data_IF_971296876488
#
_entry.id   IF_971296876488
#
_cell.length_a   1.000
_cell.length_b   1.000
_cell.length_c   1.000
_cell.angle_alpha   90.00
_cell.angle_beta   90.00
_cell.angle_gamma   90.00
#
_symmetry.space_group_name_H-M   'P 1'
#
loop_
_entity.id
_entity.type
_entity.pdbx_description
1 polymer ?
#
# COMPACT_ATOMS: atom_id res chain seq x y z
N UNK A 1 1.13 -35.92 -37.41
CA UNK A 1 2.35 -35.33 -37.06
C UNK A 1 1.64 -33.65 -36.03
N UNK A 2 0.69 -33.15 -36.44
CA UNK A 2 0.06 -31.87 -36.25
C UNK A 2 -0.47 -32.03 -34.62
N UNK A 3 -1.10 -33.43 -34.10
CA UNK A 3 -1.36 -33.37 -33.03
C UNK A 3 -1.46 -33.71 -32.04
N UNK A 4 -0.08 -34.67 -32.19
CA UNK A 4 1.02 -35.56 -31.27
C UNK A 4 1.70 -34.00 -30.17
N UNK A 5 2.08 -33.05 -30.97
CA UNK A 5 2.82 -32.09 -30.52
C UNK A 5 2.35 -30.92 -29.61
N UNK A 6 1.05 -31.39 -30.33
CA UNK A 6 0.36 -29.94 -29.25
C UNK A 6 -0.12 -30.66 -27.73
N UNK A 7 -0.10 -32.31 -27.89
CA UNK A 7 -1.03 -32.87 -26.82
C UNK A 7 0.82 -33.24 -25.83
N UNK A 8 1.60 -33.23 -26.41
CA UNK A 8 2.98 -33.45 -25.56
C UNK A 8 3.29 -31.82 -25.06
N UNK A 9 2.89 -30.69 -25.60
CA UNK A 9 2.93 -29.26 -24.98
C UNK A 9 1.88 -28.64 -23.67
N UNK A 10 0.74 -29.76 -23.83
CA UNK A 10 -0.66 -29.63 -22.86
C UNK A 10 -0.18 -30.54 -21.64
N UNK A 11 0.62 -31.23 -22.08
CA UNK A 11 1.24 -32.27 -20.91
C UNK A 11 2.21 -31.86 -20.03
N UNK A 12 3.29 -30.97 -20.44
CA UNK A 12 4.39 -30.21 -20.37
C UNK A 12 3.68 -29.10 -19.70
N UNK A 13 2.59 -28.29 -19.65
CA UNK A 13 2.26 -27.30 -18.88
C UNK A 13 1.42 -27.88 -18.13
N UNK A 14 0.89 -29.05 -17.87
CA UNK A 14 0.05 -29.32 -16.49
C UNK A 14 1.11 -29.94 -15.87
N UNK A 15 2.34 -30.89 -16.11
CA UNK A 15 3.04 -30.99 -15.12
C UNK A 15 4.15 -30.57 -14.58
N UNK A 16 4.46 -29.25 -15.31
CA UNK A 16 4.92 -27.66 -14.27
C UNK A 16 3.84 -27.03 -13.62
N UNK A 17 3.24 -26.97 -14.00
CA UNK A 17 1.94 -26.45 -13.12
C UNK A 17 1.53 -27.47 -11.58
N UNK A 18 1.25 -28.78 -12.17
CA UNK A 18 1.58 -30.10 -10.41
C UNK A 18 2.46 -29.73 -9.95
N UNK A 19 4.10 -29.10 -10.48
CA UNK A 19 5.12 -29.15 -9.94
C UNK A 19 5.17 -27.82 -9.42
N UNK A 20 4.57 -26.81 -9.55
CA UNK A 20 4.74 -25.60 -9.15
C UNK A 20 4.02 -25.74 -8.01
N UNK A 21 2.82 -26.38 -8.43
CA UNK A 21 1.90 -26.82 -6.77
C UNK A 21 2.76 -27.26 -5.34
N UNK A 22 3.56 -28.46 -6.29
CA UNK A 22 3.91 -29.36 -4.83
C UNK A 22 5.37 -28.74 -4.68
N UNK A 23 5.63 -27.49 -4.99
CA UNK A 23 6.56 -26.58 -4.35
C UNK A 23 6.62 -26.09 -3.03
N UNK A 24 7.17 -26.70 -2.00
CA UNK A 24 7.23 -25.93 -0.92
C UNK A 24 7.19 -24.79 -0.55
N UNK A 25 5.84 -24.04 0.39
CA UNK A 25 6.04 -22.51 0.26
C UNK A 25 7.06 -22.16 0.31
N UNK A 26 7.74 -20.67 -0.05
CA UNK A 26 8.74 -20.45 0.05
C UNK A 26 9.68 -19.60 1.54
N UNK A 27 10.15 -19.93 2.02
CA UNK A 27 10.69 -19.99 3.37
C UNK A 27 10.34 -18.46 3.05
N UNK A 28 10.33 -18.10 4.84
CA UNK A 28 9.93 -17.06 5.40
C UNK A 28 10.35 -15.71 4.68
N UNK A 29 11.76 -15.83 4.48
CA UNK A 29 12.41 -14.70 4.47
C UNK A 29 12.66 -14.63 2.70
N UNK A 30 12.01 -15.62 2.29
CA UNK A 30 11.92 -15.38 0.74
C UNK A 30 10.51 -14.30 0.22
N UNK A 31 9.53 -13.36 1.26
CA UNK A 31 8.77 -12.62 1.11
C UNK A 31 8.79 -11.52 1.46
N UNK A 32 8.59 -10.58 0.31
CA UNK A 32 8.48 -9.01 0.78
C UNK A 32 8.17 -8.70 2.50
N UNK A 33 6.79 -8.97 2.53
CA UNK A 33 6.12 -9.32 3.82
C UNK A 33 6.94 -9.20 5.02
N UNK A 34 8.10 -10.25 5.29
CA UNK A 34 8.89 -10.60 5.78
C UNK A 34 10.08 -9.80 5.94
N UNK A 35 10.48 -9.44 5.01
CA UNK A 35 11.28 -8.04 4.80
C UNK A 35 10.97 -6.71 5.95
N UNK A 36 9.74 -6.60 5.10
CA UNK A 36 8.97 -5.68 6.09
C UNK A 36 8.98 -5.13 6.96
N UNK A 37 8.62 -6.42 8.11
CA UNK A 37 8.41 -6.79 9.48
C UNK A 37 9.93 -6.45 9.73
N UNK A 38 10.86 -7.53 9.26
CA UNK A 38 12.02 -7.09 9.82
C UNK A 38 13.01 -5.74 10.14
N UNK A 39 12.76 -5.02 8.80
CA UNK A 39 13.39 -3.32 8.32
C UNK A 39 12.51 -2.79 9.43
N UNK A 40 11.07 -2.86 9.22
CA UNK A 40 10.01 -1.94 10.07
C UNK A 40 10.27 -1.96 11.43
N UNK A 41 10.22 -3.32 11.82
CA UNK A 41 10.55 -3.40 13.35
C UNK A 41 12.09 -2.91 13.71
N UNK A 42 12.89 -3.72 13.09
CA UNK A 42 14.48 -3.06 13.23
C UNK A 42 14.44 -1.77 13.47
N UNK A 43 14.25 -1.00 13.01
CA UNK A 43 13.53 0.67 12.61
C UNK A 43 13.20 1.06 13.97
N UNK A 44 11.81 0.79 14.43
CA UNK A 44 11.10 1.56 15.88
C UNK A 44 12.00 0.39 16.49
N UNK A 45 12.34 -0.75 17.04
CA UNK A 45 13.24 -1.25 18.31
C UNK A 45 14.57 -0.56 18.29
N UNK A 46 15.49 0.21 17.41
CA UNK A 46 16.29 0.30 17.25
C UNK A 46 16.46 1.80 17.89
N UNK A 47 15.46 2.56 16.97
CA UNK A 47 14.93 3.97 17.81
C UNK A 47 14.37 4.49 18.92
N UNK A 48 13.89 3.17 19.40
CA UNK A 48 13.64 2.65 20.57
C UNK A 48 14.36 2.84 21.73
N UNK A 49 15.42 1.94 21.26
CA UNK A 49 16.75 1.53 22.85
C UNK A 49 17.35 2.46 22.59
N UNK A 50 18.11 3.38 21.59
CA UNK A 50 19.05 4.54 21.40
C UNK A 50 18.28 5.68 22.06
N UNK A 51 17.16 5.61 22.22
CA UNK A 51 16.00 7.05 23.18
C UNK A 51 16.74 6.09 24.82
N UNK A 52 16.32 4.88 24.59
CA UNK A 52 16.29 4.48 26.38
C UNK A 52 17.45 4.30 26.82
N UNK A 53 18.95 4.29 26.29
CA UNK A 53 20.08 4.14 26.67
C UNK A 53 20.30 5.91 26.37
N UNK A 54 19.90 7.15 26.13
CA UNK A 54 20.36 8.43 26.10
C UNK A 54 21.35 8.15 25.05
N UNK A 55 21.18 7.98 24.02
CA UNK A 55 21.72 8.11 22.94
C UNK A 55 20.53 8.71 21.58
N UNK A 56 19.53 9.10 21.47
CA UNK A 56 18.71 9.67 20.86
C UNK A 56 19.64 10.40 20.06
N UNK A 57 20.74 11.91 20.29
CA UNK A 57 21.51 12.28 19.56
C UNK A 57 21.96 11.80 18.61
N UNK A 58 22.02 10.66 18.53
CA UNK A 58 22.27 10.20 17.16
C UNK A 58 21.24 9.77 16.01
N UNK A 59 19.78 9.82 16.46
CA UNK A 59 18.59 9.33 15.67
C UNK A 59 18.71 10.81 14.60
N UNK A 60 18.98 12.20 14.60
CA UNK A 60 19.07 13.23 13.38
C UNK A 60 19.37 12.64 12.44
N UNK A 61 20.67 11.90 12.38
CA UNK A 61 21.89 11.85 11.61
C UNK A 61 21.53 10.42 10.65
N UNK A 62 20.42 10.02 10.93
CA UNK A 62 19.74 8.68 10.01
C UNK A 62 17.97 9.18 9.25
N UNK A 63 18.12 10.56 9.43
CA UNK A 63 16.67 11.13 9.05
C UNK A 63 16.83 12.19 7.68
N UNK A 64 16.04 12.29 7.29
CA UNK A 64 15.90 13.94 6.25
C UNK A 64 15.02 14.49 6.12
N UNK A 65 14.82 15.29 6.54
CA UNK A 65 13.54 16.52 6.76
C UNK A 65 14.16 17.91 5.87
N UNK A 66 13.37 17.97 5.19
CA UNK A 66 14.05 18.99 4.35
C UNK A 66 13.84 20.19 4.65
N UNK A 67 14.92 21.35 4.69
CA UNK A 67 14.46 22.29 5.46
C UNK A 67 13.47 23.06 4.52
N UNK A 68 12.28 24.28 5.15
CA UNK A 68 11.39 25.10 4.36
C UNK A 68 12.42 26.29 4.05
N UNK A 69 12.13 26.72 2.12
CA UNK A 69 12.83 27.39 1.82
C UNK A 69 11.62 28.04 0.70
N UNK A 70 12.21 29.50 0.76
CA UNK A 70 11.51 30.40 -0.12
C UNK A 70 12.16 31.19 -1.42
N UNK A 71 13.87 30.85 -1.48
CA UNK A 71 14.22 31.88 -2.25
C UNK A 71 15.61 30.68 -2.42
N UNK A 72 16.44 30.42 -3.90
CA UNK A 72 17.05 29.39 -3.85
C UNK A 72 18.53 29.73 -3.10
N UNK A 73 18.61 31.06 -2.45
CA UNK A 73 19.87 31.57 -1.61
C UNK A 73 19.43 30.85 -0.06
N UNK A 74 18.31 30.81 0.31
CA UNK A 74 17.71 30.19 1.94
C UNK A 74 18.09 28.39 1.45
N UNK A 75 17.54 28.03 0.24
CA UNK A 75 17.61 26.76 0.26
C UNK A 75 19.55 26.28 0.54
N UNK A 76 20.43 26.95 -0.44
CA UNK A 76 21.57 26.68 -0.73
C UNK A 76 22.59 26.98 1.03
N UNK A 77 22.18 28.09 2.05
CA UNK A 77 22.45 27.69 2.94
C UNK A 77 21.63 27.20 3.94
N UNK A 78 20.56 26.40 4.35
CA UNK A 78 19.92 25.60 5.16
C UNK A 78 20.52 24.05 4.83
N UNK A 79 20.40 23.52 3.71
CA UNK A 79 20.76 22.73 2.91
C UNK A 79 22.05 21.84 3.36
N UNK A 80 23.10 21.89 3.39
CA UNK A 80 24.07 21.53 3.88
C UNK A 80 24.32 21.35 5.34
N UNK A 81 23.53 21.77 6.03
CA UNK A 81 23.17 21.26 7.69
C UNK A 81 22.46 19.64 7.43
N UNK A 82 21.91 19.42 6.60
CA UNK A 82 21.08 18.11 6.18
C UNK A 82 21.56 17.10 5.37
N UNK A 83 22.72 17.27 4.94
CA UNK A 83 23.48 16.35 4.15
C UNK A 83 23.59 15.24 4.90
N UNK A 84 24.26 15.52 6.20
CA UNK A 84 25.03 14.68 6.91
C UNK A 84 23.92 13.45 7.20
N UNK A 85 22.69 13.81 7.56
CA UNK A 85 21.19 12.97 7.94
C UNK A 85 20.76 12.72 6.52
N UNK A 86 21.01 13.29 5.54
CA UNK A 86 20.74 12.39 4.46
C UNK A 86 21.55 11.46 3.90
N UNK A 87 22.96 11.72 4.02
CA UNK A 87 23.37 10.53 3.77
C UNK A 87 23.50 9.29 4.84
N UNK A 88 23.55 9.51 6.12
CA UNK A 88 23.41 8.65 7.22
C UNK A 88 22.06 7.65 6.34
N UNK A 89 20.85 8.73 6.59
CA UNK A 89 19.83 7.95 5.93
C UNK A 89 19.76 7.10 4.44
N UNK A 90 20.62 7.72 3.70
CA UNK A 90 21.17 6.53 2.51
C UNK A 90 21.77 5.34 2.94
N UNK A 91 22.79 5.33 3.54
CA UNK A 91 23.71 4.10 4.07
C UNK A 91 22.83 3.01 4.87
N UNK A 92 21.98 3.73 5.85
CA UNK A 92 21.13 2.83 6.33
C UNK A 92 19.91 2.03 5.40
N UNK A 93 19.31 3.04 4.55
CA UNK A 93 18.51 2.20 3.67
C UNK A 93 18.95 1.10 2.79
N UNK A 94 20.14 1.78 1.80
CA UNK A 94 21.12 1.25 0.97
C UNK A 94 21.44 -0.34 1.54
N UNK A 95 22.07 -0.43 2.82
CA UNK A 95 22.37 -1.71 3.21
C UNK A 95 21.12 -2.72 3.74
N UNK A 96 20.13 -1.85 4.36
CA UNK A 96 19.31 -3.01 4.98
C UNK A 96 18.33 -3.46 3.86
N UNK A 97 17.79 -2.33 2.85
CA UNK A 97 16.96 -2.80 1.49
C UNK A 97 17.49 -4.03 0.44
N UNK A 98 18.99 -3.61 0.31
CA UNK A 98 19.76 -4.50 -0.43
C UNK A 98 20.07 -5.86 0.64
N UNK A 99 20.19 -5.96 1.28
CA UNK A 99 20.15 -6.93 2.11
C UNK A 99 19.12 -7.97 1.92
N UNK A 100 17.31 -7.39 2.26
CA UNK A 100 16.50 -7.74 1.92
C UNK A 100 16.92 -8.08 0.45
N UNK A 101 16.66 -7.27 -0.41
CA UNK A 101 16.64 -7.49 -1.96
C UNK A 101 17.46 -9.13 -2.27
N UNK A 102 18.73 -9.19 -1.90
CA UNK A 102 19.68 -10.03 -2.05
C UNK A 102 18.71 -11.31 -1.52
N UNK A 103 18.58 -11.23 -0.13
CA UNK A 103 17.55 -12.72 0.32
C UNK A 103 15.94 -12.83 -0.62
N UNK A 104 15.33 -11.45 -1.14
CA UNK A 104 14.42 -12.12 -2.19
C UNK A 104 14.68 -12.42 -3.63
N UNK A 105 16.24 -12.51 -3.67
CA UNK A 105 16.58 -13.38 -5.03
C UNK A 105 17.08 -11.89 -6.05
N UNK A 106 16.62 -10.85 -5.94
CA UNK A 106 17.02 -10.05 -6.63
C UNK A 106 18.28 -9.59 -7.28
N UNK A 107 18.94 -9.15 -8.42
CA UNK A 107 20.05 -7.83 -8.78
C UNK A 107 20.45 -7.30 -7.99
N UNK A 108 21.36 -7.81 -7.03
CA UNK A 108 21.15 -6.87 -5.79
C UNK A 108 22.79 -5.64 -6.48
N UNK A 109 23.49 -5.57 -7.39
CA UNK A 109 23.78 -4.65 -8.37
C UNK A 109 23.01 -3.64 -9.21
N UNK A 110 22.01 -4.20 -9.84
CA UNK A 110 21.14 -3.20 -10.31
C UNK A 110 20.48 -2.84 -9.20
N UNK A 111 19.82 -3.45 -8.38
CA UNK A 111 19.24 -2.96 -7.23
C UNK A 111 19.61 -1.97 -6.77
N UNK A 112 21.06 -1.80 -6.18
CA UNK A 112 21.91 -0.68 -5.50
C UNK A 112 22.05 0.59 -6.55
N UNK A 113 22.25 0.24 -7.39
CA UNK A 113 22.20 1.23 -8.53
C UNK A 113 21.04 2.12 -9.05
N UNK A 114 19.91 1.11 -9.03
CA UNK A 114 18.70 1.66 -8.44
C UNK A 114 18.24 2.24 -7.98
N UNK A 115 18.56 1.94 -6.70
CA UNK A 115 18.61 2.66 -5.10
C UNK A 115 19.05 4.05 -5.06
N UNK A 116 20.36 4.10 -5.58
CA UNK A 116 21.11 5.37 -5.71
C UNK A 116 20.22 6.43 -6.29
N UNK A 117 20.01 6.26 -7.67
CA UNK A 117 19.20 7.07 -7.75
C UNK A 117 18.29 7.04 -7.77
N UNK A 118 17.03 6.52 -7.68
CA UNK A 118 15.78 6.62 -6.94
C UNK A 118 15.91 7.38 -5.37
N UNK A 119 16.99 7.22 -4.70
CA UNK A 119 17.22 7.55 -3.49
C UNK A 119 17.29 9.22 -3.66
N UNK A 120 18.55 9.65 -4.75
CA UNK A 120 18.53 10.87 -5.04
C UNK A 120 17.47 11.73 -5.52
N UNK A 121 16.61 11.04 -6.87
CA UNK A 121 15.11 11.54 -6.37
C UNK A 121 14.63 11.59 -5.73
N UNK A 122 14.46 11.11 -4.80
CA UNK A 122 13.81 11.48 -3.52
C UNK A 122 13.54 12.01 -2.50
N UNK A 123 15.23 12.57 -2.53
CA UNK A 123 15.68 13.34 -1.95
C UNK A 123 15.16 14.83 -2.75
N UNK A 124 15.49 14.91 -3.79
CA UNK A 124 14.96 16.01 -4.66
C UNK A 124 13.49 16.52 -4.44
N UNK A 125 12.72 15.53 -4.52
CA UNK A 125 11.28 15.70 -4.44
C UNK A 125 10.96 16.71 -3.04
N UNK A 126 11.63 15.49 -2.34
CA UNK A 126 11.35 16.16 -0.74
C UNK A 126 12.23 17.61 -0.82
N UNK A 127 13.10 18.26 -1.67
CA UNK A 127 13.19 19.39 -1.30
C UNK A 127 12.18 20.14 -1.74
N UNK A 128 11.83 19.80 -2.98
CA UNK A 128 11.13 20.64 -3.74
C UNK A 128 9.55 20.95 -3.13
N UNK A 129 9.33 20.25 -2.08
CA UNK A 129 7.87 19.54 -1.65
C UNK A 129 7.51 20.88 -0.27
N UNK A 130 9.44 20.98 -0.03
CA UNK A 130 9.51 22.03 1.24
C UNK A 130 9.63 23.36 0.73
N UNK A 131 9.78 23.75 -0.44
CA UNK A 131 9.35 24.72 -0.81
C UNK A 131 7.92 25.69 -0.31
N UNK A 132 7.97 26.91 0.03
CA UNK A 132 6.82 27.39 1.04
C UNK A 132 6.02 27.40 -0.60
N UNK A 133 5.99 28.19 -2.09
CA UNK A 133 5.13 28.35 -2.59
C UNK A 133 4.42 26.85 -3.49
N UNK A 134 4.82 25.55 -2.71
CA UNK A 134 4.61 24.20 -3.23
C UNK A 134 3.36 23.64 -2.29
N UNK A 135 3.97 24.12 -0.58
CA UNK A 135 3.09 24.31 0.41
C UNK A 135 1.81 25.31 0.84
N UNK A 136 2.18 26.12 -0.05
CA UNK A 136 0.93 27.10 -0.35
C UNK A 136 -0.20 26.75 -1.07
N UNK A 137 0.10 26.10 -2.23
CA UNK A 137 -0.34 25.12 -3.14
C UNK A 137 -0.90 23.67 -2.53
N UNK A 138 -0.62 23.43 -1.49
CA UNK A 138 -1.09 22.28 -0.55
C UNK A 138 -0.56 20.81 -1.54
N UNK A 139 0.34 20.99 -1.81
CA UNK A 139 1.09 19.64 -2.72
C UNK A 139 1.56 19.20 -1.73
N UNK A 140 1.96 18.06 -0.93
CA UNK A 140 2.18 17.15 0.18
C UNK A 140 3.42 16.86 -0.56
N UNK A 141 4.19 16.10 -0.60
CA UNK A 141 5.75 15.46 -0.75
C UNK A 141 5.04 14.06 -1.91
N UNK A 142 4.20 13.40 -1.17
CA UNK A 142 3.40 12.12 -1.77
C UNK A 142 2.79 12.69 -3.45
N UNK A 143 2.50 13.68 -3.03
CA UNK A 143 1.75 14.42 -4.92
C UNK A 143 2.67 14.77 -5.37
N UNK A 144 3.49 15.27 -4.78
CA UNK A 144 5.14 15.79 -6.06
C UNK A 144 5.38 14.74 -5.91
N UNK A 145 5.98 14.01 -5.45
CA UNK A 145 6.74 12.27 -5.95
C UNK A 145 5.79 11.50 -6.48
N UNK A 146 4.68 11.49 -6.79
CA UNK A 146 3.69 11.21 -7.71
C UNK A 146 3.91 11.63 -9.19
N UNK A 147 3.74 13.00 -9.17
CA UNK A 147 3.50 13.52 -9.90
C UNK A 147 4.78 13.50 -11.13
N UNK A 148 6.14 13.92 -10.32
CA UNK A 148 7.40 13.92 -11.52
C UNK A 148 7.85 12.27 -11.57
N UNK A 149 7.00 11.24 -10.70
CA UNK A 149 7.30 9.81 -11.21
C UNK A 149 6.38 9.85 -12.74
N UNK A 150 5.13 10.30 -12.40
CA UNK A 150 4.81 10.12 -13.26
C UNK A 150 4.92 10.98 -15.23
N UNK A 151 5.83 12.00 -14.59
CA UNK A 151 6.49 12.67 -15.79
C UNK A 151 7.41 11.95 -16.30
N UNK A 152 8.03 11.75 -15.35
CA UNK A 152 9.35 11.01 -15.55
C UNK A 152 9.22 9.43 -16.21
N UNK A 153 8.06 8.83 -15.78
CA UNK A 153 7.52 7.66 -16.19
C UNK A 153 7.03 7.26 -17.65
N UNK A 154 6.75 8.36 -17.88
CA UNK A 154 6.17 8.14 -19.79
C UNK A 154 6.87 9.64 -20.39
N UNK A 155 7.89 10.40 -19.59
CA UNK A 155 8.84 10.68 -20.87
C UNK A 155 9.69 10.54 -21.21
N UNK A 156 10.17 9.07 -20.29
CA UNK A 156 11.58 8.96 -20.37
C UNK A 156 11.36 7.12 -20.89
N UNK A 157 12.09 6.22 -21.47
CA UNK A 157 12.27 4.80 -21.45
C UNK A 157 13.30 4.62 -20.35
N UNK A 158 12.81 3.98 -19.16
CA UNK A 158 13.58 3.82 -17.81
C UNK A 158 14.35 2.45 -17.87
N UNK A 159 15.99 2.36 -18.05
CA UNK A 159 16.61 1.47 -18.06
C UNK A 159 16.51 0.29 -16.93
N UNK A 160 16.72 -0.75 -17.48
CA UNK A 160 16.02 -1.78 -16.63
C UNK A 160 17.40 -2.00 -15.11
N UNK A 161 18.17 -1.55 -15.09
CA UNK A 161 18.77 -1.56 -14.00
C UNK A 161 18.07 -0.84 -12.91
N UNK A 162 17.41 0.37 -13.09
CA UNK A 162 16.75 1.50 -12.09
C UNK A 162 15.29 0.59 -12.02
N UNK A 163 14.86 0.43 -13.23
CA UNK A 163 13.39 -0.70 -12.87
C UNK A 163 13.35 -1.40 -11.46
N UNK A 164 14.84 -1.79 -11.38
CA UNK A 164 15.08 -3.12 -10.48
C UNK A 164 14.90 -2.83 -8.93
N UNK A 165 14.95 -1.17 -8.89
CA UNK A 165 14.93 -0.44 -7.53
C UNK A 165 13.38 0.02 -7.61
N UNK A 166 12.44 -0.25 -7.93
CA UNK A 166 11.09 0.64 -8.59
C UNK A 166 10.46 -0.89 -7.51
N UNK A 167 10.07 -0.85 -6.22
CA UNK A 167 10.01 -1.86 -5.26
C UNK A 167 8.73 -1.57 -4.68
N UNK A 168 7.60 -0.83 -5.09
CA UNK A 168 6.48 -0.20 -4.49
C UNK A 168 6.14 -1.17 -3.39
N UNK A 169 5.61 -2.39 -3.30
CA UNK A 169 5.33 -3.31 -2.42
C UNK A 169 6.54 -3.11 -1.10
N UNK A 170 7.57 -3.61 -1.67
CA UNK A 170 8.18 -3.27 -0.29
C UNK A 170 8.38 -1.92 -0.01
N UNK A 171 8.32 -0.79 -0.12
CA UNK A 171 8.57 0.34 0.16
C UNK A 171 7.07 0.82 1.16
N UNK A 172 6.20 0.61 0.66
CA UNK A 172 4.98 1.11 1.53
C UNK A 172 4.59 -0.16 2.62
N UNK A 173 5.19 -1.36 2.48
CA UNK A 173 4.63 -2.46 3.43
C UNK A 173 5.51 -2.19 4.60
N UNK A 174 6.59 -1.51 4.53
CA UNK A 174 7.49 -1.30 5.21
C UNK A 174 7.37 0.36 6.19
N UNK A 175 6.80 1.16 5.03
CA UNK A 175 6.06 2.22 5.61
C UNK A 175 5.13 2.24 6.53
N UNK A 176 3.85 1.35 6.18
CA UNK A 176 2.93 0.71 6.63
C UNK A 176 3.69 -0.21 8.63
N UNK A 177 4.42 -0.47 8.35
CA UNK A 177 5.04 -1.29 9.93
C UNK A 177 5.57 -0.07 10.54
N UNK A 178 6.06 0.55 9.80
CA UNK A 178 7.05 2.63 11.01
C UNK A 178 5.59 3.01 11.75
N UNK A 179 4.21 3.22 10.60
CA UNK A 179 3.03 3.61 10.72
C UNK A 179 2.18 3.35 12.05
N UNK A 180 2.56 1.89 12.30
CA UNK A 180 2.13 0.83 13.18
C UNK A 180 2.86 1.68 14.70
N UNK A 181 3.92 2.14 14.66
CA UNK A 181 4.46 2.85 15.44
C UNK A 181 3.96 4.66 16.14
N UNK A 182 3.95 4.84 15.06
CA UNK A 182 3.27 6.33 15.50
C UNK A 182 1.63 6.27 15.31
N UNK A 183 0.84 5.12 15.58
CA UNK A 183 -0.40 4.94 15.79
C UNK A 183 -0.73 4.25 17.23
N UNK A 184 -1.08 4.99 18.20
CA UNK A 184 -0.97 4.48 19.48
C UNK A 184 -2.33 2.80 19.29
N UNK A 185 -1.84 2.17 20.12
CA UNK A 185 -2.79 0.50 19.95
C UNK A 185 -4.03 0.79 20.91
N UNK A 186 -3.93 1.99 21.66
CA UNK A 186 -5.49 1.94 22.14
C UNK A 186 -6.35 3.21 21.35
N UNK A 187 -5.96 3.46 20.33
CA UNK A 187 -6.56 4.14 19.00
C UNK A 187 -7.34 2.71 17.84
N UNK A 188 -6.72 1.97 17.77
CA UNK A 188 -6.79 1.17 17.43
C UNK A 188 -8.25 0.06 17.83
N UNK A 189 -8.07 -0.18 18.96
CA UNK A 189 -8.76 -0.66 20.26
C UNK A 189 -9.99 0.32 20.02
N UNK A 190 -10.35 1.59 19.87
CA UNK A 190 -11.22 2.29 20.27
C UNK A 190 -12.07 2.38 18.65
N UNK A 191 -11.52 2.70 17.80
CA UNK A 191 -12.06 3.13 16.33
C UNK A 191 -12.34 1.73 15.43
N UNK A 192 -10.65 0.59 15.88
CA UNK A 192 -10.81 -0.67 15.13
C UNK A 192 -12.15 -1.11 14.87
N UNK A 193 -13.27 -1.62 16.12
CA UNK A 193 -14.64 -2.08 15.59
C UNK A 193 -15.57 -1.14 14.33
N UNK A 194 -15.71 0.05 14.37
CA UNK A 194 -16.23 1.06 13.47
C UNK A 194 -15.45 0.86 12.11
N UNK A 195 -14.37 1.38 11.84
CA UNK A 195 -13.36 0.76 10.67
C UNK A 195 -13.74 -0.87 10.29
N UNK A 196 -13.76 -1.74 10.68
CA UNK A 196 -14.36 -2.92 10.68
C UNK A 196 -15.64 -3.33 10.02
N UNK A 197 -16.93 -2.84 11.10
CA UNK A 197 -17.96 -2.40 10.27
C UNK A 197 -18.12 -1.66 8.93
N UNK A 198 -17.56 -0.57 9.17
CA UNK A 198 -17.80 0.33 8.05
C UNK A 198 -17.23 -0.30 6.41
N UNK A 199 -15.97 -1.00 6.75
CA UNK A 199 -15.16 -1.72 5.35
C UNK A 199 -16.00 -2.65 5.20
N UNK A 200 -16.36 -3.29 6.14
CA UNK A 200 -17.59 -4.80 5.46
C UNK A 200 -18.53 -4.60 4.88
N UNK A 201 -19.18 -3.67 5.35
CA UNK A 201 -20.21 -2.75 4.23
C UNK A 201 -19.94 -2.12 3.11
N UNK A 202 -19.19 -1.40 2.81
CA UNK A 202 -18.29 -1.29 1.90
C UNK A 202 -17.65 -1.96 1.06
N UNK A 203 -16.83 -2.69 1.29
CA UNK A 203 -16.54 -4.34 0.52
C UNK A 203 -17.38 -5.32 0.05
N UNK A 204 -18.68 -5.37 0.49
CA UNK A 204 -19.71 -6.38 0.20
C UNK A 204 -20.24 -5.53 -1.00
N UNK A 205 -20.63 -4.52 -0.47
CA UNK A 205 -21.54 -3.30 -1.55
C UNK A 205 -20.49 -2.95 -3.30
N UNK A 206 -19.42 -2.92 -2.75
CA UNK A 206 -18.73 -2.53 -3.85
C UNK A 206 -18.59 -3.72 -4.68
N UNK A 207 -18.21 -4.87 -4.24
CA UNK A 207 -17.48 -6.46 -4.90
C UNK A 207 -18.77 -6.86 -5.66
N UNK A 208 -19.71 -6.62 -4.77
CA UNK A 208 -21.23 -7.09 -5.42
C UNK A 208 -21.42 -6.17 -6.58
N UNK A 209 -21.32 -4.96 -6.65
CA UNK A 209 -21.47 -3.57 -7.38
C UNK A 209 -20.93 -4.30 -8.60
N UNK A 210 -19.39 -4.20 -8.48
CA UNK A 210 -18.99 -4.69 -9.59
C UNK A 210 -18.99 -5.92 -10.07
N UNK A 211 -19.16 -7.08 -9.82
CA UNK A 211 -19.46 -8.14 -9.76
C UNK A 211 -20.53 -8.63 -10.85
N UNK A 212 -21.72 -8.18 -10.51
CA UNK A 212 -23.24 -7.67 -10.87
C UNK A 212 -22.86 -7.00 -12.05
N UNK A 213 -22.26 -6.03 -12.71
CA UNK A 213 -22.32 -5.05 -13.21
C UNK A 213 -21.18 -5.60 -14.34
N UNK A 214 -20.43 -6.19 -13.66
CA UNK A 214 -19.41 -7.33 -15.19
C UNK A 214 -19.79 -7.86 -15.59
N UNK A 215 -20.69 -9.01 -14.89
CA UNK A 215 -21.67 -10.24 -15.63
C UNK A 215 -22.56 -9.85 -16.11
N UNK A 216 -23.39 -9.17 -15.55
CA UNK A 216 -24.94 -9.12 -15.84
C UNK A 216 -24.81 -7.89 -17.42
N UNK A 217 -24.14 -6.73 -16.66
CA UNK A 217 -24.54 -5.70 -17.77
C UNK A 217 -23.59 -5.91 -19.29
N UNK A 218 -22.54 -5.85 -19.02
CA UNK A 218 -21.21 -6.51 -19.82
C UNK A 218 -20.99 -7.84 -20.12
N UNK A 219 -21.55 -8.84 -19.61
CA UNK A 219 -21.34 -10.30 -19.77
C UNK A 219 -19.83 -10.54 -19.80
N UNK A 220 -19.41 -10.37 -19.14
CA UNK A 220 -17.85 -10.81 -18.80
C UNK A 220 -18.06 -11.82 -17.86
N UNK A 221 -16.52 -12.79 -17.93
CA UNK A 221 -16.88 -14.20 -17.34
C UNK A 221 -16.74 -14.16 -16.03
N UNK A 222 -17.37 -15.15 -15.28
CA UNK A 222 -17.75 -15.18 -13.76
C UNK A 222 -16.43 -14.75 -12.91
N UNK A 223 -15.58 -15.52 -12.96
CA UNK A 223 -14.13 -15.52 -12.41
C UNK A 223 -13.65 -14.21 -12.49
N UNK A 224 -13.31 -13.67 -13.89
CA UNK A 224 -13.03 -12.25 -14.24
C UNK A 224 -13.52 -11.24 -13.23
N UNK A 225 -14.99 -11.24 -13.47
CA UNK A 225 -15.89 -10.48 -12.58
C UNK A 225 -15.39 -10.11 -11.53
N UNK A 226 -15.32 -11.36 -10.50
CA UNK A 226 -15.08 -11.82 -9.17
C UNK A 226 -13.78 -11.16 -8.85
N UNK A 227 -12.98 -11.20 -9.93
CA UNK A 227 -11.12 -10.70 -9.85
C UNK A 227 -11.44 -9.39 -9.31
N UNK A 228 -11.77 -8.56 -10.59
CA UNK A 228 -12.26 -7.08 -10.89
C UNK A 228 -12.89 -6.59 -9.57
N UNK A 229 -14.15 -7.35 -9.06
CA UNK A 229 -14.95 -6.95 -7.90
C UNK A 229 -14.14 -6.98 -6.93
N UNK A 230 -13.08 -7.44 -6.67
CA UNK A 230 -11.85 -7.93 -5.61
C UNK A 230 -10.79 -7.03 -5.38
N UNK A 231 -10.39 -6.30 -6.79
CA UNK A 231 -9.65 -5.51 -6.51
C UNK A 231 -10.41 -4.15 -6.37
N UNK A 232 -11.63 -3.84 -7.05
CA UNK A 232 -12.03 -2.42 -6.21
C UNK A 232 -12.69 -2.46 -5.20
N UNK A 233 -12.81 -3.75 -4.14
CA UNK A 233 -13.29 -3.85 -2.96
C UNK A 233 -12.25 -3.87 -1.70
N UNK A 234 -11.74 -4.35 -1.67
CA UNK A 234 -10.59 -4.99 -0.85
C UNK A 234 -9.05 -4.58 -1.00
N UNK A 235 -8.07 -4.94 -1.40
CA UNK A 235 -6.61 -4.13 -1.09
C UNK A 235 -5.93 -4.35 -2.67
N UNK A 236 -6.93 -3.89 -3.63
CA UNK A 236 -6.67 -3.81 -5.47
C UNK A 236 -5.41 -4.76 -5.66
N UNK A 237 -4.08 -4.49 -5.59
CA UNK A 237 -3.61 -5.44 -6.73
C UNK A 237 -3.68 -6.84 -5.97
N UNK A 238 -3.56 -7.12 -4.88
CA UNK A 238 -3.17 -7.95 -3.41
C UNK A 238 -4.72 -8.96 -3.56
N UNK A 239 -5.59 -7.93 -3.56
CA UNK A 239 -7.09 -8.48 -3.89
C UNK A 239 -7.20 -8.94 -4.89
N UNK A 240 -7.06 -8.94 -6.30
CA UNK A 240 -7.53 -8.99 -7.71
C UNK A 240 -6.55 -10.90 -7.67
N UNK A 241 -4.83 -10.58 -6.96
CA UNK A 241 -4.20 -11.82 -7.36
C UNK A 241 -4.69 -12.76 -6.10
N UNK A 242 -5.14 -12.20 -5.16
CA UNK A 242 -5.64 -13.37 -4.57
C UNK A 242 -6.64 -14.31 -4.80
N UNK A 243 -8.22 -12.76 -5.23
CA UNK A 243 -9.31 -13.94 -5.57
C UNK A 243 -8.75 -14.55 -6.80
N UNK A 244 -8.43 -13.77 -8.04
CA UNK A 244 -8.19 -14.77 -9.20
C UNK A 244 -7.57 -15.89 -8.84
N UNK A 245 -6.55 -16.31 -8.32
CA UNK A 245 -6.04 -17.47 -8.01
C UNK A 245 -7.35 -18.19 -7.04
N UNK A 246 -7.91 -17.66 -6.09
CA UNK A 246 -8.63 -18.25 -5.15
C UNK A 246 -10.05 -19.31 -6.10
N UNK A 247 -10.60 -18.16 -7.40
CA UNK A 247 -11.56 -19.08 -8.59
C UNK A 247 -10.73 -19.28 -9.32
N UNK A 248 -9.16 -19.66 -9.24
CA UNK A 248 -9.04 -20.51 -10.84
C UNK A 248 -8.93 -19.36 -12.12
N UNK A 249 -9.25 -18.15 -11.92
CA UNK A 249 -9.21 -16.85 -13.30
C UNK A 249 -7.77 -16.79 -14.09
N UNK A 250 -8.25 -16.87 -15.29
CA UNK A 250 -6.97 -16.67 -16.12
C UNK A 250 -5.93 -15.69 -15.93
N UNK A 251 -4.94 -15.62 -16.19
CA UNK A 251 -3.88 -14.68 -15.60
C UNK A 251 -3.65 -14.09 -16.68
N UNK A 252 -4.42 -13.39 -18.01
CA UNK A 252 -4.73 -12.55 -18.43
C UNK A 252 -5.97 -11.66 -17.59
N UNK A 253 -6.97 -12.34 -17.36
CA UNK A 253 -8.04 -11.24 -16.37
C UNK A 253 -7.38 -11.16 -15.19
N UNK A 254 -6.69 -11.39 -14.53
CA UNK A 254 -5.91 -10.87 -13.29
C UNK A 254 -4.67 -9.94 -13.84
N UNK A 255 -4.39 -10.05 -14.72
CA UNK A 255 -3.29 -8.78 -15.49
C UNK A 255 -4.42 -7.72 -15.71
N UNK A 256 -5.25 -7.93 -16.10
CA UNK A 256 -6.20 -6.87 -16.49
C UNK A 256 -7.07 -5.94 -15.69
N UNK A 257 -7.02 -6.96 -14.79
CA UNK A 257 -8.04 -6.23 -12.96
C UNK A 257 -6.98 -5.55 -12.20
N UNK A 258 -5.84 -6.10 -11.97
CA UNK A 258 -4.35 -4.60 -11.71
C UNK A 258 -4.72 -3.88 -12.38
N UNK A 259 -4.33 -3.54 -13.66
CA UNK A 259 -4.52 -2.41 -14.68
C UNK A 259 -5.49 -1.69 -14.34
N UNK A 260 -6.58 -1.96 -14.11
CA UNK A 260 -7.67 -1.26 -14.09
C UNK A 260 -7.81 -0.07 -12.31
N UNK A 261 -7.59 -1.84 -11.55
CA UNK A 261 -6.99 -0.99 -9.74
C UNK A 261 -6.14 0.07 -9.97
N UNK A 262 -4.97 0.20 -11.01
CA UNK A 262 -3.96 1.07 -10.64
C UNK A 262 -4.30 2.49 -11.91
N UNK A 263 -5.06 1.92 -12.67
CA UNK A 263 -5.55 3.20 -13.68
C UNK A 263 -7.09 4.31 -12.75
N UNK A 264 -7.99 3.44 -11.80
CA UNK A 264 -8.48 4.12 -10.75
C UNK A 264 -7.69 4.26 -9.67
N UNK A 265 -6.98 4.27 -9.34
CA UNK A 265 -6.04 4.48 -7.53
C UNK A 265 -5.39 5.82 -8.17
N UNK A 266 -4.41 5.79 -9.40
CA UNK A 266 -4.25 7.19 -9.60
C UNK A 266 -5.13 8.70 -10.08
N UNK A 267 -6.27 8.14 -10.27
CA UNK A 267 -7.15 8.81 -10.43
C UNK A 267 -7.52 9.23 -9.26
N UNK A 268 -8.09 8.47 -8.03
CA UNK A 268 -8.35 8.95 -7.05
C UNK A 268 -7.61 9.19 -5.87
N UNK A 269 -6.41 9.09 -6.23
CA UNK A 269 -4.93 10.25 -5.34
C UNK A 269 -5.45 11.50 -5.30
N UNK A 270 -6.06 12.01 -6.44
CA UNK A 270 -6.25 13.57 -7.00
C UNK A 270 -7.74 13.87 -6.35
N UNK A 271 -8.76 13.20 -6.76
CA UNK A 271 -10.38 13.28 -6.61
C UNK A 271 -10.52 13.09 -5.18
N UNK A 272 -10.45 12.40 -4.63
CA UNK A 272 -10.67 12.21 -3.22
C UNK A 272 -10.31 13.14 -2.03
N UNK A 273 -8.46 13.72 -2.18
CA UNK A 273 -8.01 14.71 -1.32
C UNK A 273 -8.98 16.49 -1.66
N UNK A 274 -9.07 16.21 -3.27
CA UNK A 274 -9.96 17.46 -3.84
C UNK A 274 -11.49 17.56 -3.19
N UNK A 275 -11.81 16.63 -3.33
CA UNK A 275 -13.30 16.63 -3.07
C UNK A 275 -13.76 16.77 -1.53
N UNK A 276 -12.99 16.49 -0.48
CA UNK A 276 -12.59 16.51 0.89
C UNK A 276 -12.45 18.00 1.27
N UNK A 277 -11.30 17.99 0.41
CA UNK A 277 -11.22 19.96 0.83
C UNK A 277 -12.69 20.54 0.33
N UNK A 278 -13.45 20.68 -1.27
CA UNK A 278 -13.86 20.73 -1.51
C UNK A 278 -15.59 20.53 -0.73
N UNK A 279 -15.76 19.50 0.22
CA UNK A 279 -16.47 19.54 1.29
C UNK A 279 -16.16 20.04 2.70
N UNK A 280 -14.97 20.49 2.75
CA UNK A 280 -14.82 20.80 4.17
C UNK A 280 -14.51 20.22 5.08
N UNK A 281 -14.38 18.78 5.29
CA UNK A 281 -14.25 17.42 5.60
C UNK A 281 -13.68 17.70 6.38
N UNK A 282 -13.69 17.11 8.11
CA UNK A 282 -13.17 16.56 9.07
C UNK A 282 -11.85 15.87 8.87
N UNK A 283 -10.74 16.17 8.89
CA UNK A 283 -9.44 15.21 7.98
C UNK A 283 -9.65 13.79 8.56
N UNK A 284 -10.04 13.34 9.95
CA UNK A 284 -10.50 11.86 10.15
C UNK A 284 -11.45 11.23 9.38
N UNK A 285 -12.35 12.18 9.05
CA UNK A 285 -13.52 11.81 8.03
C UNK A 285 -13.21 11.33 6.49
N UNK A 286 -12.43 12.81 6.44
CA UNK A 286 -11.53 12.29 4.79
C UNK A 286 -10.45 11.22 4.72
N UNK A 287 -9.89 10.81 5.74
CA UNK A 287 -9.26 9.24 5.75
C UNK A 287 -9.87 8.16 5.82
N UNK A 288 -11.09 8.28 6.66
CA UNK A 288 -11.90 7.17 6.49
C UNK A 288 -12.33 7.02 5.27
N UNK A 289 -12.85 8.37 4.43
CA UNK A 289 -13.47 8.01 3.19
C UNK A 289 -12.41 7.67 1.97
N UNK A 290 -11.38 8.05 2.01
CA UNK A 290 -10.28 7.77 0.97
C UNK A 290 -9.93 5.94 1.45
N UNK A 291 -9.93 6.09 2.47
CA UNK A 291 -9.61 4.32 3.20
C UNK A 291 -11.06 3.54 2.39
N UNK A 292 -11.84 3.94 2.26
CA UNK A 292 -13.32 3.00 1.88
C UNK A 292 -13.44 3.00 0.21
N UNK A 293 -12.50 4.37 0.01
CA UNK A 293 -13.22 4.65 -2.10
C UNK A 293 -11.65 4.72 -2.80
N UNK A 294 -10.55 4.52 -2.16
CA UNK A 294 -9.36 4.36 -2.25
C UNK A 294 -8.65 2.88 -2.80
N UNK A 295 -8.32 2.63 -3.63
CA UNK A 295 -8.07 0.82 -4.71
C UNK A 295 -7.24 0.21 -4.26
N UNK A 296 -6.47 1.27 -4.19
CA UNK A 296 -4.61 0.69 -3.58
C UNK A 296 -4.21 1.28 -2.58
N UNK A 297 -3.42 0.19 -1.74
CA UNK A 297 -2.73 0.70 -0.32
C UNK A 297 -1.86 2.08 -0.55
N UNK A 298 -0.74 1.82 -1.50
CA UNK A 298 -0.17 2.85 -1.57
C UNK A 298 -0.86 4.07 -1.98
N UNK A 299 -1.53 3.96 -3.03
CA UNK A 299 -2.02 5.49 -3.47
C UNK A 299 -2.86 6.31 -2.28
N UNK A 300 -3.89 5.36 -1.94
CA UNK A 300 -4.24 5.24 -0.35
C UNK A 300 -3.87 6.64 0.41
N UNK A 301 -2.95 6.13 0.78
CA UNK A 301 -1.21 6.49 1.67
C UNK A 301 -1.38 7.70 1.12
N UNK A 302 -0.82 8.20 -0.13
CA UNK A 302 -0.57 9.22 -0.76
C UNK A 302 -1.66 10.13 -0.50
N UNK A 303 -3.12 9.85 -1.00
CA UNK A 303 -4.39 10.49 -0.78
C UNK A 303 -4.64 10.95 0.73
N UNK A 304 -4.38 10.47 1.78
CA UNK A 304 -4.28 10.17 2.99
C UNK A 304 -3.42 11.71 3.53
N UNK A 305 -2.46 11.18 3.23
CA UNK A 305 -1.07 12.39 3.24
C UNK A 305 -1.56 13.56 2.99
N UNK A 306 -2.34 13.86 1.42
CA UNK A 306 -2.72 15.05 0.63
C UNK A 306 -3.62 15.82 1.21
N UNK A 307 -4.34 15.44 2.61
CA UNK A 307 -4.90 16.24 3.16
C UNK A 307 -4.18 17.21 4.29
N UNK A 308 -3.33 16.83 4.52
CA UNK A 308 -2.32 17.58 5.42
C UNK A 308 -2.15 17.45 6.64
N UNK A 309 -2.98 16.19 7.45
CA UNK A 309 -3.61 16.42 8.94
C UNK A 309 -3.25 15.06 9.14
N UNK A 310 -2.56 14.22 10.32
CA UNK A 310 -2.52 13.03 10.89
C UNK A 310 -3.23 12.14 10.86
N UNK A 311 -4.49 12.60 11.64
CA UNK A 311 -5.77 12.02 12.16
C UNK A 311 -6.56 11.12 10.54
N UNK A 312 -5.82 12.17 9.55
CA UNK A 312 -6.43 11.61 8.12
C UNK A 312 -5.94 10.10 7.65
N UNK A 313 -4.32 9.96 7.89
CA UNK A 313 -3.45 8.84 7.91
C UNK A 313 -3.87 8.23 8.96
N UNK A 314 -4.32 8.18 9.53
CA UNK A 314 -4.66 7.39 10.65
C UNK A 314 -5.70 6.69 10.73
N UNK A 315 -6.93 7.91 10.08
CA UNK A 315 -8.08 7.38 9.84
C UNK A 315 -7.92 6.23 8.63
N UNK A 316 -7.05 6.56 7.22
CA UNK A 316 -7.16 5.75 6.76
C UNK A 316 -6.47 4.62 7.27
N UNK A 317 -5.46 4.52 7.66
CA UNK A 317 -4.97 3.45 8.58
C UNK A 317 -5.54 2.72 8.72
N UNK A 318 -6.36 2.49 9.43
CA UNK A 318 -7.52 2.16 10.43
C UNK A 318 -8.70 1.70 9.30
N UNK A 319 -9.07 2.55 8.35
CA UNK A 319 -10.12 1.88 7.44
C UNK A 319 -9.31 0.86 6.51
N UNK A 320 -8.19 0.96 5.85
CA UNK A 320 -7.49 0.12 4.91
C UNK A 320 -6.99 -0.59 5.60
N UNK A 321 -6.41 -1.00 6.40
CA UNK A 321 -5.35 -1.82 6.82
C UNK A 321 -6.00 -2.21 7.68
N UNK A 322 -6.61 -2.16 8.91
CA UNK A 322 -7.51 -2.94 9.94
C UNK A 322 -8.51 -3.19 9.30
N UNK A 323 -9.35 -2.36 8.96
CA UNK A 323 -10.68 -2.58 8.10
C UNK A 323 -10.89 -3.61 6.86
N UNK A 324 -9.90 -3.44 5.89
CA UNK A 324 -9.97 -4.11 4.64
C UNK A 324 -9.33 -5.17 4.05
N UNK A 325 -7.43 -5.02 4.42
CA UNK A 325 -6.52 -5.70 3.95
C UNK A 325 -6.31 -7.09 5.03
N UNK A 326 -6.79 -7.18 6.01
CA UNK A 326 -6.62 -7.91 7.21
C UNK A 326 -7.86 -9.20 6.47
N UNK A 327 -8.83 -8.86 5.65
CA UNK A 327 -9.77 -9.81 5.71
C UNK A 327 -9.60 -10.33 4.16
N UNK A 328 -8.66 -10.29 3.44
CA UNK A 328 -8.16 -10.90 2.65
C UNK A 328 -8.07 -11.91 2.19
N UNK A 329 -7.77 -12.32 2.92
CA UNK A 329 -7.84 -14.43 3.39
C UNK A 329 -9.06 -14.72 3.74
N UNK A 330 -9.80 -14.13 4.42
CA UNK A 330 -11.55 -14.80 4.33
C UNK A 330 -12.12 -14.30 2.85
N UNK A 331 -11.58 -13.41 2.43
CA UNK A 331 -12.59 -13.04 1.11
C UNK A 331 -12.14 -14.47 0.15
N UNK A 332 -10.75 -14.80 -0.26
CA UNK A 332 -10.34 -15.47 -0.92
C UNK A 332 -11.01 -17.26 -0.13
N UNK A 333 -11.02 -17.28 0.02
CA UNK A 333 -11.49 -18.50 0.84
C UNK A 333 -13.05 -18.45 0.36
N UNK A 334 -13.77 -17.66 0.63
CA UNK A 334 -15.30 -17.37 0.32
C UNK A 334 -15.44 -17.83 -1.69
N UNK A 335 -14.68 -16.94 -1.79
CA UNK A 335 -15.11 -16.74 -3.25
C UNK A 335 -14.46 -18.38 -3.86
N UNK A 336 -13.74 -18.87 -3.23
CA UNK A 336 -13.04 -20.01 -3.53
C UNK A 336 -14.13 -21.20 -3.31
N UNK A 337 -15.30 -21.15 -1.75
CA UNK A 337 -16.31 -22.02 -1.92
C UNK A 337 -16.96 -21.76 -3.00
N UNK A 338 -17.75 -20.13 -3.10
CA UNK A 338 -18.09 -19.93 -4.61
C UNK A 338 -18.28 -20.43 -5.86
N UNK A 339 -16.55 -20.61 -6.01
CA UNK A 339 -16.34 -21.04 -7.41
C UNK A 339 -16.40 -22.37 -7.90
N UNK A 340 -16.17 -23.19 -6.43
CA UNK A 340 -15.93 -24.90 -6.48
C UNK A 340 -17.66 -25.41 -6.14
N UNK A 341 -18.82 -24.45 -5.67
CA UNK A 341 -20.73 -24.73 -4.76
C UNK A 341 -21.11 -24.47 -6.26
N UNK A 342 -21.00 -23.33 -6.63
CA UNK A 342 -21.83 -22.60 -7.86
C UNK A 342 -21.15 -22.69 -9.44
N UNK A 343 -20.09 -22.09 -9.41
CA UNK A 343 -19.59 -22.21 -10.86
C UNK A 343 -18.72 -23.07 -11.25
N UNK A 344 -18.50 -24.76 -11.06
CA UNK A 344 -18.09 -25.31 -11.29
C UNK A 344 -19.23 -26.55 -11.09
N UNK A 345 -20.44 -26.53 -10.74
CA UNK A 345 -21.21 -27.48 -10.53
C UNK A 345 -21.71 -28.32 -11.54
N UNK A 346 -21.01 -28.22 -12.56
CA UNK A 346 -21.38 -28.86 -14.13
C UNK A 346 -19.78 -29.73 -14.27
N UNK A 347 -18.95 -29.61 -13.10
CA UNK A 347 -17.69 -30.79 -13.23
C UNK A 347 -17.22 -31.34 -12.23
N UNK A 348 -18.58 -32.62 -12.03
CA UNK A 348 -18.76 -33.09 -10.54
C UNK A 348 -17.25 -34.02 -9.97
N UNK A 349 -16.38 -34.36 -11.01
CA UNK A 349 -15.11 -35.05 -10.70
C UNK A 349 -14.32 -34.58 -10.04
N UNK A 350 -13.84 -33.44 -9.56
CA UNK A 350 -12.57 -32.98 -8.93
C UNK A 350 -12.90 -32.01 -7.75
N UNK A 351 -13.58 -32.45 -6.56
CA UNK A 351 -13.91 -31.53 -5.64
C UNK A 351 -12.50 -31.82 -4.78
N UNK A 352 -11.48 -30.50 -4.76
CA UNK A 352 -10.41 -30.94 -4.22
C UNK A 352 -10.55 -30.10 -2.79
N UNK A 353 -10.33 -30.32 -1.70
CA UNK A 353 -10.54 -29.69 -0.42
C UNK A 353 -10.18 -29.03 0.08
N UNK A 354 -10.85 -27.47 -0.21
CA UNK A 354 -10.40 -26.38 0.06
C UNK A 354 -9.43 -26.35 1.30
N UNK A 355 -8.37 -25.59 1.58
CA UNK A 355 -7.33 -25.91 2.74
C UNK A 355 -7.20 -24.40 3.59
N UNK A 356 -8.13 -24.73 4.92
CA UNK A 356 -8.46 -23.46 5.85
C UNK A 356 -7.28 -22.73 5.70
N UNK A 357 -5.72 -23.72 6.08
CA UNK A 357 -4.88 -23.09 5.56
C UNK A 357 -4.56 -22.09 4.93
N UNK A 358 -5.39 -21.92 3.70
CA UNK A 358 -5.09 -20.92 2.62
C UNK A 358 -5.72 -19.14 3.07
N UNK A 359 -6.58 -19.39 4.12
CA UNK A 359 -6.61 -18.21 4.80
C UNK A 359 -5.26 -17.29 5.21
N UNK A 360 -4.52 -18.47 6.25
CA UNK A 360 -3.20 -17.74 6.99
C UNK A 360 -2.47 -17.70 6.10
N UNK A 361 -2.18 -18.61 4.78
CA UNK A 361 -1.12 -18.44 3.70
C UNK A 361 -1.52 -16.67 2.78
N UNK A 362 -2.67 -16.43 2.45
CA UNK A 362 -3.18 -14.87 2.01
C UNK A 362 -2.99 -14.12 3.04
N UNK A 363 -3.02 -14.15 4.32
CA UNK A 363 -2.81 -12.82 4.92
C UNK A 363 -2.10 -12.17 4.51
N UNK A 364 -2.01 -11.50 4.82
CA UNK A 364 -0.59 -9.82 4.39
C UNK A 364 -0.06 -10.18 5.53
N UNK A 365 1.25 -10.39 6.43
CA UNK A 365 1.78 -10.74 7.04
C UNK A 365 2.68 -9.54 8.18
N UNK A 366 2.64 -8.30 6.95
CA UNK A 366 3.17 -6.97 7.39
C UNK A 366 2.54 -6.51 8.28
N UNK A 367 0.95 -6.51 8.44
CA UNK A 367 0.55 -6.10 9.35
C UNK A 367 0.43 -6.70 10.51
N UNK A 368 1.05 -7.75 10.63
CA UNK A 368 1.81 -8.28 11.92
C UNK A 368 2.63 -7.22 12.67
N UNK A 369 3.40 -6.65 11.40
CA UNK A 369 4.54 -5.97 12.13
C UNK A 369 4.03 -4.76 12.32
N UNK A 370 3.15 -3.93 12.21
CA UNK A 370 2.00 -2.97 12.34
C UNK A 370 1.69 -2.92 13.62
N UNK A 371 0.90 -3.96 13.91
CA UNK A 371 0.44 -3.80 15.19
C UNK A 371 1.28 -4.85 16.25
N UNK A 372 2.32 -5.02 16.01
CA UNK A 372 3.76 -5.49 17.01
C UNK A 372 3.98 -3.77 16.93
N UNK A 373 4.65 -3.35 16.16
CA UNK A 373 5.55 -1.63 16.47
C UNK A 373 4.05 -0.80 16.90
N UNK A 374 2.97 -0.80 16.70
CA UNK A 374 1.40 -0.03 18.05
C UNK A 374 2.14 -0.66 19.60
N UNK A 375 2.31 -2.15 19.32
CA UNK A 375 1.99 -2.50 20.89
C UNK A 375 3.44 -1.93 21.75
N UNK A 376 4.14 -2.19 20.65
CA UNK A 376 5.88 -1.90 21.36
C UNK A 376 5.89 -0.54 21.53
N UNK A 377 5.15 0.50 21.02
CA UNK A 377 5.31 1.95 21.38
C UNK A 377 4.08 2.69 22.62
N UNK A 378 3.60 1.74 22.46
CA UNK A 378 2.65 1.89 23.78
C UNK A 378 2.44 1.59 25.13
N UNK A 379 3.22 0.17 24.99
CA UNK A 379 4.06 -0.02 25.93
C UNK A 379 4.99 0.59 26.27
N UNK A 380 5.89 1.31 25.57
CA UNK A 380 6.87 2.01 25.95
C UNK A 380 6.41 3.09 26.50
N UNK A 381 5.49 3.97 26.00
CA UNK A 381 4.71 5.13 26.43
C UNK A 381 4.48 4.93 27.68
N UNK A 382 3.49 3.75 28.35
CA UNK A 382 3.12 3.20 29.54
C UNK A 382 3.63 3.75 30.74
N UNK A 383 4.62 3.06 30.24
CA UNK A 383 5.86 2.97 31.32
C UNK A 383 6.89 3.82 31.72
N UNK A 384 6.88 4.97 30.85
CA UNK A 384 7.39 6.39 30.92
C UNK A 384 6.60 7.11 31.52
N UNK A 385 7.36 8.15 32.37
CA UNK A 385 6.56 9.34 33.26
C UNK A 385 6.21 10.31 32.03
N UNK A 386 5.21 11.40 32.30
CA UNK A 386 4.90 12.18 31.05
C UNK A 386 5.75 13.38 30.61
N UNK A 387 6.79 13.16 31.42
CA UNK A 387 7.93 14.87 30.47
C UNK A 387 9.07 13.23 29.89
N UNK A 388 9.19 11.84 30.20
CA UNK A 388 10.30 10.95 29.09
C UNK A 388 9.29 10.68 28.22
N UNK A 389 7.92 10.46 28.02
CA UNK A 389 7.07 10.03 27.24
C UNK A 389 6.99 10.92 26.26
N UNK A 390 6.68 12.60 26.42
CA UNK A 390 7.29 13.57 25.76
C UNK A 390 8.63 13.56 24.86
N UNK A 391 9.07 13.56 25.40
CA UNK A 391 10.89 13.35 24.82
C UNK A 391 10.95 12.28 23.73
N UNK A 392 10.21 11.39 24.28
CA UNK A 392 10.08 10.18 23.17
C UNK A 392 9.41 10.20 22.04
N UNK A 393 8.50 11.05 22.62
CA UNK A 393 7.59 11.47 20.92
C UNK A 393 8.50 12.19 20.33
N UNK A 394 8.79 12.96 20.77
CA UNK A 394 9.45 14.43 20.36
C UNK A 394 11.16 13.31 19.86
N UNK A 395 11.66 12.61 20.17
CA UNK A 395 13.06 11.98 19.41
C UNK A 395 12.50 11.17 18.59
N UNK A 396 12.25 9.76 19.13
CA UNK A 396 12.52 8.38 18.84
C UNK A 396 11.12 8.52 17.80
N UNK A 397 9.96 8.63 18.21
CA UNK A 397 8.63 8.80 17.15
C UNK A 397 8.39 9.93 15.99
N UNK A 398 9.36 10.87 16.11
CA UNK A 398 9.31 11.56 15.07
C UNK A 398 10.58 11.22 13.95
N UNK A 399 11.57 10.50 14.97
CA UNK A 399 12.76 9.91 13.55
C UNK A 399 11.47 8.50 12.90
N UNK A 400 10.74 8.08 13.84
CA UNK A 400 10.13 7.06 12.40
C UNK A 400 8.71 7.61 11.76
N UNK A 401 8.48 8.72 12.35
CA UNK A 401 7.62 9.20 11.68
C UNK A 401 7.61 9.40 9.96
N UNK A 402 9.45 10.89 10.19
CA UNK A 402 10.45 11.05 9.36
C UNK A 402 10.68 9.96 8.14
N UNK A 403 11.55 8.62 8.91
CA UNK A 403 11.65 7.79 7.96
C UNK A 403 10.61 6.66 6.98
N UNK A 404 8.94 7.23 8.21
CA UNK A 404 8.24 6.73 7.15
C UNK A 404 7.68 7.28 6.06
N UNK A 405 7.94 8.79 6.11
CA UNK A 405 7.61 10.10 5.08
C UNK A 405 8.31 9.56 3.64
N UNK A 406 9.76 9.06 4.48
CA UNK A 406 10.85 8.75 3.11
C UNK A 406 10.32 7.16 2.62
N UNK A 407 10.05 6.28 3.11
CA UNK A 407 9.58 4.92 2.41
C UNK A 407 7.86 5.54 1.32
N UNK A 408 7.23 6.35 2.06
CA UNK A 408 6.46 6.91 0.94
C UNK A 408 6.45 7.73 0.15
N UNK A 409 7.92 8.41 0.11
CA UNK A 409 8.12 9.43 -1.05
C UNK A 409 9.18 8.25 -1.87
N UNK A 410 9.50 7.41 -1.79
CA UNK A 410 10.24 6.45 -2.05
C UNK A 410 8.86 5.49 -3.14
N UNK A 411 8.27 5.16 -2.31
CA UNK A 411 6.55 4.59 -2.60
C UNK A 411 6.06 4.99 -4.02
N UNK A 412 5.83 6.37 -3.87
CA UNK A 412 5.22 7.20 -5.01
C UNK A 412 5.64 7.70 -6.28
N UNK A 413 7.32 7.88 -5.90
CA UNK A 413 8.07 7.95 -7.17
C UNK A 413 7.92 6.60 -7.84
N UNK A 414 8.10 4.76 -7.07
CA UNK A 414 8.16 3.74 -7.82
C UNK A 414 6.80 3.83 -8.88
N UNK A 415 5.69 4.28 -7.92
CA UNK A 415 4.44 4.26 -8.91
C UNK A 415 4.18 4.93 -9.76
N UNK A 416 4.72 6.08 -9.52
CA UNK A 416 4.55 6.91 -10.97
C UNK A 416 5.22 7.01 -12.01
N UNK A 417 6.46 6.44 -11.68
CA UNK A 417 7.68 6.18 -12.90
C UNK A 417 7.09 4.50 -13.50
N UNK A 418 6.38 3.65 -12.81
CA UNK A 418 6.05 2.31 -13.23
C UNK A 418 4.97 2.84 -14.16
N UNK A 419 4.14 3.34 -13.83
CA UNK A 419 2.73 3.61 -14.90
C UNK A 419 2.93 4.30 -15.81
N UNK A 420 2.72 3.72 -16.96
CA UNK A 420 2.52 3.86 -18.54
C UNK A 420 1.06 4.16 -18.81
N UNK A 421 0.73 5.19 -18.63
CA UNK A 421 -0.31 5.84 -19.93
C UNK A 421 -0.77 5.13 -20.72
N UNK A 422 -0.22 4.32 -22.08
CA UNK A 422 -0.55 3.59 -22.83
C UNK A 422 -0.86 2.44 -22.80
N UNK A 423 -0.21 1.85 -21.70
CA UNK A 423 -0.45 0.28 -20.98
C UNK A 423 -1.79 0.47 -20.32
N UNK A 424 -2.30 1.63 -19.91
CA UNK A 424 -3.56 1.63 -19.20
C UNK A 424 -4.70 1.80 -20.22
N UNK A 425 -4.11 2.48 -21.21
CA UNK A 425 -5.32 2.27 -22.04
C UNK A 425 -6.03 1.55 -23.09
N UNK A 426 -4.93 0.13 -23.04
CA UNK A 426 -4.93 -1.33 -23.66
C UNK A 426 -5.98 -2.00 -23.14
N UNK A 427 -7.11 -1.30 -21.66
CA UNK A 427 -7.79 -1.95 -21.02
C UNK A 427 -9.13 -2.22 -21.54
N UNK A 428 -9.62 -2.86 -22.36
CA UNK A 428 -10.81 -2.63 -23.06
C UNK A 428 -11.62 -2.04 -22.16
N UNK A 429 -13.14 -1.74 -23.15
CA UNK A 429 -13.86 -0.48 -22.66
C UNK A 429 -14.86 -1.12 -21.82
N UNK A 430 -15.27 -2.75 -21.53
CA UNK A 430 -16.50 -3.09 -21.11
C UNK A 430 -16.16 -3.62 -19.45
N UNK A 431 -14.45 -4.05 -19.08
CA UNK A 431 -14.06 -4.39 -17.93
C UNK A 431 -14.40 -2.38 -16.73
N UNK A 432 -13.22 -2.04 -18.01
CA UNK A 432 -13.38 -0.47 -17.47
C UNK A 432 -14.81 0.35 -16.76
N UNK A 433 -16.12 0.16 -17.87
CA UNK A 433 -16.98 0.11 -17.15
C UNK A 433 -18.02 -0.63 -15.88
N UNK A 434 -17.36 -1.12 -16.03
CA UNK A 434 -17.59 -2.62 -14.66
C UNK A 434 -17.47 -2.00 -13.55
N UNK A 435 -16.23 -2.01 -13.64
CA UNK A 435 -15.32 -1.32 -12.78
C UNK A 435 -15.92 0.37 -12.53
N UNK A 436 -16.17 1.05 -13.02
CA UNK A 436 -16.86 2.25 -12.82
C UNK A 436 -17.85 2.37 -12.48
N UNK A 437 -19.13 1.50 -12.78
CA UNK A 437 -19.82 1.10 -12.13
C UNK A 437 -19.79 1.11 -10.54
N UNK A 438 -19.14 0.25 -10.18
CA UNK A 438 -18.59 -0.07 -8.75
C UNK A 438 -18.05 1.25 -8.03
N UNK A 439 -16.93 2.51 -8.66
CA UNK A 439 -16.71 3.24 -8.03
C UNK A 439 -17.42 4.65 -8.08
N UNK A 440 -18.56 4.97 -8.75
CA UNK A 440 -20.03 5.13 -8.73
C UNK A 440 -20.82 5.03 -7.59
N UNK A 441 -20.94 3.57 -7.15
CA UNK A 441 -21.72 3.29 -5.70
C UNK A 441 -20.47 3.53 -4.80
N UNK A 442 -19.46 3.27 -4.70
CA UNK A 442 -18.44 2.99 -3.41
C UNK A 442 -18.10 4.74 -3.16
N UNK A 443 -17.98 5.34 -4.07
CA UNK A 443 -17.79 7.11 -3.56
C UNK A 443 -18.78 7.60 -2.72
N UNK A 444 -20.26 7.70 -3.17
CA UNK A 444 -21.30 8.51 -2.21
C UNK A 444 -21.42 7.04 -1.14
N UNK A 445 -21.19 5.92 -1.14
CA UNK A 445 -21.56 4.94 0.20
C UNK A 445 -20.46 5.50 1.27
N UNK A 446 -19.51 5.15 0.71
CA UNK A 446 -18.37 5.82 1.57
C UNK A 446 -17.84 6.94 2.56
N UNK A 447 -18.25 8.00 1.04
CA UNK A 447 -18.66 9.19 1.74
C UNK A 447 -19.96 9.20 2.83
N UNK A 448 -20.71 8.62 2.57
CA UNK A 448 -22.73 8.87 3.37
C UNK A 448 -21.76 7.90 4.72
N UNK A 449 -21.34 6.85 4.73
CA UNK A 449 -21.08 5.87 6.27
C UNK A 449 -19.94 6.90 6.58
N UNK A 450 -18.61 7.37 6.50
CA UNK A 450 -17.51 8.33 7.14
C UNK A 450 -17.84 9.59 7.65
N UNK A 451 -19.27 9.97 6.93
CA UNK A 451 -19.33 11.39 7.39
C UNK A 451 -20.76 11.72 7.94
N UNK A 452 -21.81 10.69 8.28
CA UNK A 452 -23.18 10.49 8.98
C UNK A 452 -23.23 9.38 9.76
N UNK A 453 -23.08 8.01 9.39
CA UNK A 453 -22.76 6.72 10.49
C UNK A 453 -21.81 6.73 11.90
N UNK A 454 -20.51 7.21 10.81
CA UNK A 454 -19.08 6.84 11.77
C UNK A 454 -18.61 7.80 11.65
N UNK A 455 -19.52 8.97 11.56
CA UNK A 455 -18.98 10.66 11.82
C UNK A 455 -18.20 10.82 13.33
N UNK A 456 -18.59 10.25 14.57
CA UNK A 456 -17.77 10.85 15.81
C UNK A 456 -17.21 10.04 15.80
N UNK A 457 -16.86 8.36 14.91
CA UNK A 457 -15.65 7.87 15.50
C UNK A 457 -14.64 8.70 14.74
N UNK A 458 -15.01 8.87 13.70
CA UNK A 458 -13.74 9.30 13.08
C UNK A 458 -13.21 10.76 13.21
N UNK A 459 -13.99 11.68 13.65
CA UNK A 459 -13.44 12.93 14.44
C UNK A 459 -13.36 12.92 15.74
N UNK A 460 -13.45 11.96 16.50
CA UNK A 460 -12.49 11.14 18.12
C UNK A 460 -10.80 10.86 17.43
N UNK A 461 -10.43 11.32 16.37
CA UNK A 461 -9.42 10.80 15.98
C UNK A 461 -8.23 12.16 15.76
N UNK A 462 -7.34 12.21 16.81
CA UNK A 462 -6.40 13.32 17.26
C UNK A 462 -6.82 14.27 17.57
N UNK A 463 -7.78 13.71 18.91
CA UNK A 463 -8.26 14.65 20.09
C UNK A 463 -7.82 13.65 21.40
#
# INVERSE_FOLDING_TARGET
MSNTLALDGLQTEEQAEKTARRAPPPLWFKKEDSWAIVIGLGLVVAATVLFLVNRSGVLPYFTFSAPGWKTPAELAAKLPAKLPGALGLFLLLASTLTLGARSLGYDTRRFLRGFVALYLLAVAVLVISANAAVKSAQLESPLVALFVGLVLGNALRLPAWFSEALRTEYYVKTGIVLMGATLPFTIILRAGPAAIGQALIVSVVTFASIYFAATRLFGLDRRFAATLGAGGSICGVSGSIAIGGACRAEKAHVSMAISLVIVWAVVMIFVLPAASRALSLHPGVAGAWIGTSEFADAAGFAAAEAIGHEAATEAFTLMKVVGRDMFVGIWAFLVAILAVTVWERQSAAQSERIDRREIWRRFPKFILGFFIASLLTTAVISVLNADAGKAYSAEALKTLKDLRGCFFTLTFLSIGLTTRFRELAAVGLKPFFAFAVGVAINLPLGYWLSNHVFDAYWRGLGV
#
